data_IF_220001105176
#
_entry.id   IF_220001105176
#
_cell.length_a   1.000
_cell.length_b   1.000
_cell.length_c   1.000
_cell.angle_alpha   90.00
_cell.angle_beta   90.00
_cell.angle_gamma   90.00
#
_symmetry.space_group_name_H-M   'P 1'
#
loop_
_entity.id
_entity.type
_entity.pdbx_description
1 polymer ?
#
# COMPACT_ATOMS: atom_id res chain seq x y z
N UNK A 1 3.08 21.01 15.75
CA UNK A 1 3.71 19.38 15.34
C UNK A 1 3.91 19.54 13.59
N UNK A 2 5.28 19.35 12.92
CA UNK A 2 5.63 18.91 11.90
C UNK A 2 4.80 17.74 11.71
N UNK A 3 4.00 17.36 10.63
CA UNK A 3 3.72 15.91 10.21
C UNK A 3 4.53 15.94 9.23
N UNK A 4 5.40 15.41 9.34
CA UNK A 4 6.92 14.75 8.05
C UNK A 4 6.26 13.78 7.18
N UNK A 5 5.80 14.67 6.13
CA UNK A 5 5.28 13.28 4.69
C UNK A 5 6.36 12.52 4.68
N UNK A 6 5.98 11.04 4.63
CA UNK A 6 6.90 9.87 4.68
C UNK A 6 8.38 10.86 3.28
N UNK A 7 7.73 10.64 2.29
CA UNK A 7 8.34 11.34 1.13
C UNK A 7 8.54 12.49 1.33
N UNK A 8 9.36 13.62 1.04
CA UNK A 8 9.46 15.09 0.80
C UNK A 8 9.00 15.63 -0.71
N UNK A 9 8.09 14.71 -1.12
CA UNK A 9 7.76 14.81 -2.84
C UNK A 9 6.55 14.10 -2.76
N UNK A 10 5.58 14.60 -3.49
CA UNK A 10 4.57 14.32 -4.15
C UNK A 10 4.66 13.38 -5.32
N UNK A 11 4.22 11.96 -5.76
CA UNK A 11 4.21 11.06 -6.97
C UNK A 11 2.96 10.96 -7.33
N UNK A 12 2.45 10.45 -8.69
CA UNK A 12 1.34 9.99 -9.32
C UNK A 12 1.97 8.77 -10.16
N UNK A 13 1.46 7.65 -9.76
CA UNK A 13 1.56 6.64 -10.88
C UNK A 13 0.43 6.66 -12.16
N UNK A 14 -0.73 6.99 -11.50
CA UNK A 14 -1.69 6.94 -12.41
C UNK A 14 -1.61 7.79 -13.56
N UNK A 15 -0.70 8.55 -13.85
CA UNK A 15 -0.40 9.07 -15.15
C UNK A 15 1.00 7.81 -15.76
N UNK A 16 1.08 7.11 -15.11
CA UNK A 16 2.60 6.00 -15.94
C UNK A 16 1.80 5.07 -16.85
N UNK A 17 2.12 4.95 -17.80
CA UNK A 17 1.76 4.00 -19.12
C UNK A 17 1.49 2.56 -18.57
N UNK A 18 0.31 1.50 -18.55
CA UNK A 18 0.46 0.12 -17.83
C UNK A 18 1.65 -0.47 -18.65
N UNK A 19 2.13 -0.44 -20.10
CA UNK A 19 3.80 -0.99 -20.51
C UNK A 19 4.76 -0.55 -19.82
N UNK A 20 4.61 0.25 -18.76
CA UNK A 20 6.29 0.16 -17.95
C UNK A 20 5.71 -0.64 -16.85
N UNK A 21 4.67 -0.93 -16.32
CA UNK A 21 4.93 -1.48 -15.13
C UNK A 21 5.07 -3.04 -15.91
N UNK A 22 4.20 -3.25 -16.71
CA UNK A 22 4.58 -5.09 -17.56
C UNK A 22 6.10 -4.78 -17.76
N UNK A 23 7.27 -4.08 -18.28
CA UNK A 23 8.37 -3.78 -18.53
C UNK A 23 9.35 -4.29 -16.84
N UNK A 24 9.18 -3.31 -15.81
CA UNK A 24 8.97 -3.47 -14.64
C UNK A 24 9.03 -4.87 -13.90
N UNK A 25 8.05 -5.52 -14.28
CA UNK A 25 7.88 -6.78 -13.85
C UNK A 25 8.67 -7.82 -14.01
N UNK A 26 9.53 -7.37 -15.80
CA UNK A 26 10.56 -8.10 -16.46
C UNK A 26 11.93 -8.13 -15.57
N UNK A 27 12.14 -6.83 -15.46
CA UNK A 27 13.14 -6.23 -14.60
C UNK A 27 13.27 -7.28 -13.15
N UNK A 28 12.26 -7.31 -12.22
CA UNK A 28 11.85 -7.55 -10.95
C UNK A 28 12.34 -9.53 -10.92
N UNK A 29 11.91 -9.75 -11.93
CA UNK A 29 11.79 -11.58 -12.01
C UNK A 29 12.85 -12.48 -12.39
N UNK A 30 13.71 -11.46 -12.88
CA UNK A 30 15.06 -11.37 -12.49
C UNK A 30 16.17 -11.73 -11.43
N UNK A 31 15.91 -13.27 -10.69
CA UNK A 31 16.56 -13.19 -9.93
C UNK A 31 17.66 -12.84 -9.14
N UNK A 32 18.05 -11.73 -9.12
CA UNK A 32 19.01 -11.14 -8.20
C UNK A 32 18.65 -9.81 -8.58
N UNK A 33 18.54 -8.71 -7.09
CA UNK A 33 18.38 -7.50 -7.19
C UNK A 33 20.11 -6.81 -6.86
N UNK A 34 20.90 -6.69 -8.30
CA UNK A 34 22.18 -6.67 -8.25
C UNK A 34 22.43 -4.99 -8.57
N UNK A 35 23.51 -4.49 -9.08
CA UNK A 35 23.76 -3.08 -9.50
C UNK A 35 23.29 -2.95 -11.17
N UNK A 36 23.08 -4.31 -11.73
CA UNK A 36 22.33 -4.31 -13.38
C UNK A 36 20.54 -3.58 -12.98
N UNK A 37 20.39 -3.95 -12.02
CA UNK A 37 18.75 -3.62 -11.89
C UNK A 37 18.43 -1.85 -11.62
N UNK A 38 19.48 -1.66 -11.30
CA UNK A 38 19.64 0.21 -11.12
C UNK A 38 19.89 1.05 -12.26
N UNK A 39 20.83 0.27 -13.62
CA UNK A 39 20.55 0.36 -14.52
C UNK A 39 19.52 -0.05 -15.36
N UNK A 40 18.92 -1.13 -15.54
CA UNK A 40 17.58 -1.62 -16.22
C UNK A 40 16.73 -0.23 -15.56
N UNK A 41 16.14 0.20 -14.44
CA UNK A 41 15.65 0.76 -13.71
C UNK A 41 15.71 2.17 -14.64
N UNK A 42 16.87 2.85 -14.28
CA UNK A 42 16.98 4.27 -15.21
C UNK A 42 16.74 4.31 -16.55
N UNK A 43 17.46 3.10 -17.23
CA UNK A 43 16.99 3.16 -18.72
C UNK A 43 15.33 2.74 -19.04
N UNK A 44 14.36 2.33 -17.65
CA UNK A 44 13.32 1.80 -18.00
C UNK A 44 12.48 3.89 -18.18
N UNK A 45 12.77 4.49 -16.93
CA UNK A 45 12.84 5.61 -16.49
C UNK A 45 13.09 6.42 -17.70
N UNK A 46 14.05 6.28 -18.12
CA UNK A 46 14.42 6.94 -19.75
C UNK A 46 13.48 6.79 -20.66
N UNK A 47 13.41 5.53 -21.20
CA UNK A 47 12.82 5.08 -21.83
C UNK A 47 11.43 4.92 -22.23
N UNK A 48 10.70 5.43 -20.83
CA UNK A 48 9.05 5.82 -20.83
C UNK A 48 8.94 7.50 -20.33
N UNK A 49 10.38 8.04 -20.41
CA UNK A 49 10.19 9.50 -20.32
C UNK A 49 9.32 9.80 -18.21
N UNK A 50 9.77 9.11 -17.46
CA UNK A 50 9.16 9.42 -15.93
C UNK A 50 9.20 10.55 -15.52
N UNK A 51 10.78 10.83 -15.55
CA UNK A 51 10.64 12.48 -15.45
C UNK A 51 9.96 13.41 -15.37
N UNK A 52 9.53 13.60 -17.12
CA UNK A 52 8.83 14.50 -17.75
C UNK A 52 7.00 14.53 -17.03
N UNK A 53 6.71 12.46 -17.38
CA UNK A 53 5.21 12.50 -17.21
C UNK A 53 5.11 12.90 -15.56
N UNK A 54 5.76 12.34 -14.70
CA UNK A 54 5.75 12.45 -13.61
C UNK A 54 5.94 13.65 -12.57
N UNK A 55 6.52 14.32 -13.18
CA UNK A 55 7.29 16.20 -13.04
C UNK A 55 8.44 15.99 -11.67
N UNK A 56 9.14 14.95 -11.62
CA UNK A 56 10.52 14.31 -10.75
C UNK A 56 11.67 14.16 -11.21
N UNK A 57 12.69 14.60 -10.24
CA UNK A 57 13.91 14.13 -10.66
C UNK A 57 14.20 12.85 -10.45
N UNK A 58 15.29 12.09 -11.25
CA UNK A 58 15.52 10.58 -11.26
C UNK A 58 15.68 9.58 -10.07
N UNK A 59 16.30 10.28 -9.06
CA UNK A 59 16.47 10.27 -7.98
C UNK A 59 15.28 9.67 -6.63
N UNK A 60 14.00 10.80 -7.15
CA UNK A 60 12.87 10.19 -6.56
C UNK A 60 11.58 9.58 -7.01
N UNK A 61 12.02 9.27 -8.53
CA UNK A 61 11.04 8.41 -9.44
C UNK A 61 12.12 6.85 -9.10
N UNK A 62 13.44 6.82 -9.04
CA UNK A 62 14.11 5.42 -8.23
C UNK A 62 14.07 4.80 -6.96
N UNK A 63 13.41 6.09 -5.78
CA UNK A 63 13.19 5.62 -4.56
C UNK A 63 11.73 5.05 -4.79
N UNK A 64 10.99 5.53 -5.56
CA UNK A 64 9.23 4.89 -5.45
C UNK A 64 9.59 3.72 -6.30
N UNK A 65 10.37 3.80 -7.13
CA UNK A 65 10.32 2.35 -7.93
C UNK A 65 10.88 1.00 -7.33
N UNK A 66 11.71 1.57 -6.43
CA UNK A 66 12.61 0.49 -5.51
C UNK A 66 11.65 0.53 -4.38
N UNK A 67 10.89 0.91 -3.74
CA UNK A 67 10.10 0.74 -2.62
C UNK A 67 9.12 0.02 -2.94
N UNK A 68 8.25 0.13 -4.28
CA UNK A 68 7.38 -0.82 -4.79
C UNK A 68 7.84 -1.73 -4.90
N UNK A 69 8.92 -2.63 -5.54
CA UNK A 69 9.86 -3.79 -5.94
C UNK A 69 9.79 -4.41 -4.17
N UNK A 70 10.66 -3.71 -3.40
CA UNK A 70 10.62 -4.62 -2.14
C UNK A 70 9.39 -4.31 -1.59
N UNK A 71 8.03 -3.70 -1.68
CA UNK A 71 6.88 -4.37 -0.95
C UNK A 71 6.56 -5.53 -1.87
N UNK A 72 6.38 -5.25 -3.21
CA UNK A 72 6.26 -6.64 -4.02
C UNK A 72 6.53 -8.15 -3.70
N UNK A 73 8.05 -8.01 -3.27
CA UNK A 73 9.11 -8.87 -2.71
C UNK A 73 8.49 -9.19 -1.64
N UNK A 74 8.45 -8.65 -0.47
CA UNK A 74 8.06 -8.86 0.99
C UNK A 74 6.61 -9.02 0.69
N UNK A 75 5.19 -8.74 -0.07
CA UNK A 75 4.33 -9.30 -0.66
C UNK A 75 4.32 -11.00 -0.57
N UNK A 76 5.09 -11.15 -1.46
CA UNK A 76 5.27 -12.86 -1.64
C UNK A 76 6.19 -13.37 -0.81
N UNK A 77 7.14 -12.96 0.08
CA UNK A 77 7.71 -13.68 0.71
C UNK A 77 6.93 -14.16 1.85
N UNK A 78 6.15 -12.83 2.69
CA UNK A 78 4.93 -13.50 3.61
C UNK A 78 3.80 -13.40 3.39
N UNK A 79 3.49 -13.92 1.88
CA UNK A 79 2.24 -14.25 1.98
C UNK A 79 1.87 -15.80 2.70
N UNK A 80 2.35 -16.92 2.60
CA UNK A 80 2.26 -18.22 3.56
C UNK A 80 1.86 -17.92 4.84
N UNK A 81 2.29 -17.20 5.37
CA UNK A 81 2.42 -16.93 7.01
C UNK A 81 1.14 -16.04 7.00
N UNK A 82 0.49 -15.09 6.09
CA UNK A 82 -0.27 -13.88 6.38
C UNK A 82 -1.85 -14.98 5.85
N UNK A 83 -1.56 -15.78 5.29
CA UNK A 83 -2.86 -16.73 4.81
C UNK A 83 -2.83 -17.63 6.07
N UNK A 84 -2.22 -18.34 6.98
CA UNK A 84 -2.35 -18.75 8.18
C UNK A 84 -2.53 -17.56 9.50
N UNK A 85 -2.79 -16.48 9.07
CA UNK A 85 -3.45 -15.72 10.65
C UNK A 85 -4.67 -15.76 10.62
N UNK A 86 -5.23 -15.81 11.99
CA UNK A 86 -6.46 -16.45 12.37
C UNK A 86 -7.51 -14.57 12.33
N UNK A 87 -6.69 -13.79 12.99
CA UNK A 87 -7.48 -12.79 13.08
C UNK A 87 -7.09 -11.43 12.51
N UNK A 88 -7.34 -10.64 11.41
CA UNK A 88 -6.70 -9.75 10.80
C UNK A 88 -7.54 -8.68 10.39
N UNK A 89 -6.24 -7.70 10.46
CA UNK A 89 -6.89 -6.35 10.16
C UNK A 89 -6.25 -5.66 9.13
N UNK A 90 -7.75 -4.21 8.47
CA UNK A 90 -6.69 -3.57 7.40
C UNK A 90 -6.96 -2.09 7.85
N UNK A 91 -5.33 -1.59 7.35
CA UNK A 91 -5.15 -0.71 7.86
C UNK A 91 -5.54 0.46 6.49
N UNK A 92 -6.38 1.30 6.28
CA UNK A 92 -6.09 2.40 5.79
C UNK A 92 -5.88 3.93 6.20
N UNK A 93 -5.39 4.78 4.82
CA UNK A 93 -4.90 6.07 5.15
C UNK A 93 -5.95 6.96 4.98
N UNK A 94 -5.87 7.87 6.30
CA UNK A 94 -7.10 8.95 5.75
C UNK A 94 -7.02 9.57 4.84
N UNK A 95 -5.84 10.05 4.33
CA UNK A 95 -5.59 10.93 3.33
C UNK A 95 -6.67 10.20 1.87
N UNK A 96 -6.62 8.74 1.63
CA UNK A 96 -7.50 8.33 0.94
C UNK A 96 -8.81 8.73 1.47
N UNK A 97 -8.97 9.65 1.73
CA UNK A 97 -10.61 10.05 2.05
C UNK A 97 -10.89 10.73 0.53
N UNK A 98 -11.80 10.47 0.03
CA UNK A 98 -12.15 11.10 -1.03
C UNK A 98 -12.53 13.16 -0.36
N UNK A 99 -13.15 13.62 0.44
CA UNK A 99 -13.55 14.26 0.84
C UNK A 99 -12.30 14.85 2.05
N UNK A 100 -11.69 15.90 2.68
CA UNK A 100 -11.08 16.43 3.60
C UNK A 100 -11.35 17.24 4.33
N UNK A 101 -12.61 18.10 3.95
CA UNK A 101 -13.50 18.95 4.69
C UNK A 101 -14.77 18.25 5.13
N UNK A 102 -15.71 18.54 5.42
CA UNK A 102 -16.59 18.52 5.76
C UNK A 102 -18.05 17.98 5.48
N UNK A 103 -17.82 17.33 4.37
CA UNK A 103 -18.39 16.60 3.31
C UNK A 103 -17.87 15.04 3.74
N UNK A 104 -16.92 15.27 3.79
CA UNK A 104 -16.33 13.74 4.07
C UNK A 104 -16.93 13.63 5.67
N UNK A 105 -18.27 12.66 6.38
CA UNK A 105 -18.95 12.59 7.30
C UNK A 105 -18.35 11.51 8.53
N UNK A 106 -16.84 11.15 8.24
CA UNK A 106 -16.27 10.22 8.75
C UNK A 106 -15.69 11.02 10.28
N UNK A 107 -16.28 10.33 11.48
CA UNK A 107 -15.81 10.92 12.77
C UNK A 107 -14.72 10.39 13.63
N UNK A 108 -13.85 11.33 14.09
CA UNK A 108 -12.31 10.55 14.91
C UNK A 108 -12.86 10.54 16.35
N UNK A 109 -12.61 8.73 16.79
CA UNK A 109 -12.44 8.25 17.46
C UNK A 109 -11.14 8.30 18.48
N UNK A 110 -11.51 9.38 19.59
CA UNK A 110 -10.30 9.63 20.10
C UNK A 110 -9.33 8.25 21.08
N UNK A 111 -10.40 7.29 21.64
CA UNK A 111 -10.17 6.27 22.35
C UNK A 111 -9.30 5.34 21.79
N UNK A 112 -9.43 5.15 20.55
CA UNK A 112 -8.92 4.51 19.09
C UNK A 112 -8.41 5.20 18.09
N UNK A 113 -6.89 5.99 18.21
CA UNK A 113 -6.73 7.40 16.91
C UNK A 113 -7.25 7.01 15.92
N UNK A 114 -8.51 6.83 15.19
CA UNK A 114 -8.54 6.30 14.21
C UNK A 114 -9.84 7.08 13.58
N UNK A 115 -10.42 7.10 12.41
CA UNK A 115 -11.50 7.73 11.96
C UNK A 115 -12.49 6.43 11.32
N UNK A 116 -13.88 6.42 11.95
CA UNK A 116 -15.05 5.98 11.51
C UNK A 116 -16.01 6.16 10.43
N UNK A 117 -15.91 5.83 9.31
CA UNK A 117 -16.05 5.99 7.99
C UNK A 117 -17.97 5.87 8.51
N UNK A 118 -18.74 6.96 8.00
CA UNK A 118 -19.70 7.18 7.70
C UNK A 118 -20.18 6.65 6.32
N UNK A 119 -19.57 6.62 5.01
CA UNK A 119 -19.85 5.84 4.18
C UNK A 119 -20.68 7.13 3.47
N UNK A 120 -20.29 8.56 3.20
CA UNK A 120 -20.86 9.60 2.62
C UNK A 120 -21.03 9.46 0.90
N UNK A 121 -20.22 8.93 0.43
CA UNK A 121 -20.05 8.91 -0.85
C UNK A 121 -19.42 7.30 -1.29
N UNK A 122 -20.44 6.99 -1.92
CA UNK A 122 -20.24 5.44 -2.90
C UNK A 122 -19.02 5.12 -3.42
N UNK A 123 -18.56 6.15 -4.05
CA UNK A 123 -17.06 6.25 -5.41
C UNK A 123 -16.04 6.93 -4.64
N UNK A 124 -16.14 6.46 -3.24
CA UNK A 124 -14.93 7.02 -2.12
C UNK A 124 -14.23 5.52 -2.12
N UNK A 125 -12.99 5.73 -2.31
CA UNK A 125 -11.95 4.34 -2.55
C UNK A 125 -12.37 3.76 -0.71
N UNK A 126 -12.13 4.53 0.40
CA UNK A 126 -12.12 3.74 1.98
C UNK A 126 -13.49 3.97 1.73
N UNK A 127 -14.56 4.11 1.48
CA UNK A 127 -16.07 3.20 1.63
C UNK A 127 -15.92 2.13 0.49
N UNK A 128 -15.61 1.88 -0.59
CA UNK A 128 -15.39 0.92 -1.71
C UNK A 128 -14.76 -0.74 -0.41
N UNK A 129 -12.94 -0.02 -0.10
CA UNK A 129 -12.52 -1.21 0.97
C UNK A 129 -13.01 -1.44 2.05
N UNK A 130 -13.54 -0.47 2.90
CA UNK A 130 -14.55 -1.11 3.89
C UNK A 130 -15.86 -2.42 3.38
N UNK A 131 -16.37 -1.65 2.41
CA UNK A 131 -17.07 -2.95 2.14
C UNK A 131 -16.46 -4.32 1.56
N UNK A 132 -15.36 -4.20 0.77
CA UNK A 132 -14.40 -5.55 0.61
C UNK A 132 -14.53 -6.32 1.20
N UNK A 133 -13.32 -5.54 2.69
CA UNK A 133 -12.86 -6.14 3.91
C UNK A 133 -14.39 -6.37 4.60
N UNK A 134 -15.11 -6.03 4.61
CA UNK A 134 -16.37 -6.48 6.03
C UNK A 134 -16.75 -7.02 5.49
N UNK A 135 -17.13 -7.85 3.51
CA UNK A 135 -17.92 -8.95 3.25
C UNK A 135 -16.87 -10.23 3.84
N UNK A 136 -15.32 -9.87 4.01
CA UNK A 136 -14.28 -11.07 4.03
C UNK A 136 -14.47 -11.42 5.44
N UNK A 137 -14.56 -10.07 6.42
CA UNK A 137 -14.14 -10.30 7.88
C UNK A 137 -13.37 -9.73 8.51
N UNK A 138 -12.59 -8.77 8.09
CA UNK A 138 -11.43 -8.08 8.47
C UNK A 138 -11.88 -6.82 9.14
N UNK A 139 -11.27 -6.94 10.50
CA UNK A 139 -11.64 -5.38 11.38
C UNK A 139 -11.07 -4.25 10.40
N UNK A 140 -11.21 -2.97 10.41
CA UNK A 140 -11.02 -2.03 9.38
C UNK A 140 -10.66 -1.00 10.20
N UNK A 141 -9.59 -0.31 10.44
CA UNK A 141 -9.53 0.99 10.90
C UNK A 141 -8.97 2.55 9.97
N UNK A 142 -8.89 3.08 9.95
CA UNK A 142 -8.62 4.36 8.98
C UNK A 142 -8.03 5.13 10.07
N UNK A 143 -6.50 5.38 9.56
CA UNK A 143 -5.56 5.90 10.56
C UNK A 143 -5.31 7.24 10.41
N UNK A 144 -4.84 8.26 10.92
CA UNK A 144 -4.11 9.51 10.74
C UNK A 144 -2.20 9.02 10.64
N UNK A 145 -2.33 8.25 10.67
CA UNK A 145 -0.58 7.64 10.80
C UNK A 145 -0.19 6.69 11.59
N UNK A 146 1.21 6.14 10.84
CA UNK A 146 1.08 4.77 11.60
C UNK A 146 1.48 4.52 12.94
N UNK A 147 1.50 5.36 14.03
CA UNK A 147 2.14 5.96 15.06
C UNK A 147 0.89 5.04 16.15
N UNK A 148 -0.11 4.70 15.89
CA UNK A 148 -1.40 4.39 16.19
C UNK A 148 -1.10 2.89 15.83
N UNK A 149 -0.85 2.25 15.03
CA UNK A 149 -0.80 0.74 14.79
C UNK A 149 -0.52 -0.16 15.91
N UNK A 150 0.86 -0.04 16.28
CA UNK A 150 1.55 -1.13 17.59
C UNK A 150 0.17 -1.40 18.55
N UNK A 151 -0.65 0.22 19.16
CA UNK A 151 -1.40 -0.04 20.06
C UNK A 151 -2.58 -0.76 19.54
N UNK A 152 -2.91 -0.52 18.34
CA UNK A 152 -4.18 -1.07 17.87
C UNK A 152 -3.94 -2.42 17.55
N UNK A 153 -2.57 -3.08 17.56
CA UNK A 153 -2.66 -4.22 16.86
C UNK A 153 -2.74 -5.57 18.58
N UNK A 154 -1.88 -4.24 19.50
CA UNK A 154 -1.56 -5.12 20.44
C UNK A 154 -2.47 -5.13 21.28
N UNK A 155 -3.48 -4.21 21.57
CA UNK A 155 -4.98 -4.21 22.56
C UNK A 155 -6.04 -5.24 21.72
N UNK A 156 -6.10 -5.14 20.09
CA UNK A 156 -6.94 -6.42 20.17
C UNK A 156 -6.42 -7.57 19.28
N UNK A 157 -5.49 -7.68 19.55
CA UNK A 157 -4.49 -9.03 19.31
C UNK A 157 -4.33 -9.35 18.17
N UNK A 158 -4.21 -8.71 16.64
CA UNK A 158 -4.36 -9.02 15.64
C UNK A 158 -2.48 -10.33 15.11
N UNK A 159 -2.60 -10.93 14.10
CA UNK A 159 -1.88 -11.86 14.36
C UNK A 159 -1.66 -11.64 12.15
N UNK A 160 -2.60 -10.90 11.84
CA UNK A 160 -2.44 -10.54 10.52
C UNK A 160 -2.60 -9.22 10.16
N UNK A 161 -2.12 -8.65 8.80
CA UNK A 161 -2.07 -7.17 8.41
C UNK A 161 -2.44 -6.93 7.50
N UNK A 162 -3.07 -6.11 6.76
CA UNK A 162 -2.59 -5.61 5.42
C UNK A 162 -2.99 -4.10 6.05
N UNK A 163 -1.74 -3.76 5.08
CA UNK A 163 -1.75 -2.18 5.15
C UNK A 163 -1.74 -1.60 3.69
N UNK A 164 -2.61 -0.33 3.84
CA UNK A 164 -2.36 0.75 2.34
C UNK A 164 -2.42 1.51 3.07
N UNK A 165 -0.66 2.09 2.19
CA UNK A 165 0.41 3.71 2.86
C UNK A 165 1.15 3.50 1.93
N UNK A 166 2.24 4.77 1.87
CA UNK A 166 3.05 4.98 0.52
C UNK A 166 4.19 4.13 1.37
N UNK A 167 5.87 4.32 0.43
CA UNK A 167 6.45 3.13 0.63
C UNK A 167 7.18 3.03 1.88
N UNK A 168 7.92 4.82 2.21
CA UNK A 168 8.40 4.87 3.12
C UNK A 168 7.71 4.47 4.84
N UNK A 169 5.98 4.76 4.44
CA UNK A 169 5.63 4.06 5.63
C UNK A 169 4.74 2.91 6.18
N UNK A 170 5.12 2.21 4.96
CA UNK A 170 5.19 0.46 4.74
C UNK A 170 6.27 -0.22 5.22
N UNK A 171 7.52 0.64 4.95
CA UNK A 171 8.73 0.02 5.22
C UNK A 171 9.02 0.47 6.93
N UNK A 172 8.37 1.28 7.33
CA UNK A 172 8.60 1.41 9.03
C UNK A 172 7.55 0.47 9.73
N UNK A 173 6.41 0.35 8.96
CA UNK A 173 5.38 -0.57 9.53
C UNK A 173 5.91 -1.97 9.60
N UNK A 174 6.48 -2.61 9.06
CA UNK A 174 7.08 -3.45 8.52
C UNK A 174 8.14 -4.32 9.24
N UNK A 175 8.83 -3.48 9.48
CA UNK A 175 9.86 -3.31 10.64
C UNK A 175 9.27 -3.78 12.03
N UNK A 176 8.30 -3.13 11.88
CA UNK A 176 7.93 -3.51 13.53
C UNK A 176 7.25 -4.57 13.61
N UNK A 177 6.15 -5.24 12.49
CA UNK A 177 5.53 -5.71 12.33
C UNK A 177 6.78 -7.74 11.69
N UNK A 178 7.41 -7.21 11.22
CA UNK A 178 8.53 -8.76 11.38
C UNK A 178 9.04 -8.99 12.87
N UNK A 179 9.72 -7.72 13.19
CA UNK A 179 9.97 -8.14 15.16
C UNK A 179 9.35 -8.34 15.97
N UNK A 180 8.03 -8.23 16.25
CA UNK A 180 6.41 -9.09 16.95
C UNK A 180 6.17 -10.68 15.70
N UNK A 181 6.66 -10.97 14.96
CA UNK A 181 6.10 -12.11 13.86
C UNK A 181 4.63 -12.01 13.69
N UNK A 182 4.17 -10.43 13.50
CA UNK A 182 2.93 -10.56 12.95
C UNK A 182 3.27 -10.46 11.31
N UNK A 183 2.16 -11.52 10.74
CA UNK A 183 1.70 -11.52 9.22
C UNK A 183 1.71 -9.81 8.29
N UNK A 184 2.18 -9.59 7.65
CA UNK A 184 1.76 -8.55 6.67
C UNK A 184 1.71 -8.77 5.40
N UNK A 185 0.76 -8.12 5.09
CA UNK A 185 0.70 -8.10 3.07
C UNK A 185 0.19 -5.89 3.16
N UNK A 186 0.94 -5.48 2.12
CA UNK A 186 0.86 -4.48 2.04
C UNK A 186 0.14 -3.18 0.40
N UNK A 187 -0.22 -2.68 0.53
CA UNK A 187 -1.09 -2.08 -0.74
C UNK A 187 -0.54 -0.64 -0.97
N UNK A 188 0.76 -0.44 -2.16
CA UNK A 188 1.04 0.16 -2.02
C UNK A 188 0.30 1.59 -2.81
N UNK A 189 0.60 2.88 -2.49
CA UNK A 189 -0.16 4.27 -3.07
C UNK A 189 0.11 4.06 -4.22
N UNK A 190 -0.97 4.32 -5.42
CA UNK A 190 -0.49 4.73 -6.79
C UNK A 190 -0.46 6.58 -6.77
N UNK A 191 -0.97 6.99 -5.61
CA UNK A 191 -0.46 8.81 -5.53
C UNK A 191 -0.76 8.92 -4.17
N UNK A 192 0.27 9.63 -3.50
CA UNK A 192 0.44 10.16 -2.71
C UNK A 192 -0.24 11.91 -2.13
N UNK A 193 -0.06 11.99 -1.24
CA UNK A 193 -0.53 13.53 -0.97
C UNK A 193 -1.45 13.34 0.41
N UNK A 194 -1.21 14.82 1.23
CA UNK A 194 -2.80 14.94 1.90
C UNK A 194 -3.70 14.65 2.32
N UNK A 195 -4.25 15.02 0.58
CA UNK A 195 -5.40 14.46 0.22
C UNK A 195 -5.42 14.32 -1.31
N UNK A 196 -6.72 13.51 -1.98
CA UNK A 196 -6.27 12.87 -3.21
C UNK A 196 -5.28 11.93 -3.34
N UNK A 197 -5.33 11.13 -2.22
CA UNK A 197 -4.34 10.04 -2.42
C UNK A 197 -5.05 8.88 -3.04
N UNK A 198 -4.41 8.19 -3.64
CA UNK A 198 -4.68 6.91 -4.28
C UNK A 198 -3.90 5.72 -4.06
N UNK A 199 -5.11 4.63 -3.94
CA UNK A 199 -5.04 2.92 -4.35
C UNK A 199 -5.15 2.00 -5.43
N UNK A 200 -4.58 1.05 -5.52
CA UNK A 200 -5.73 0.11 -6.05
C UNK A 200 -6.36 -1.14 -5.55
N UNK A 201 -7.75 -0.41 -6.18
CA UNK A 201 -9.08 -1.70 -5.36
C UNK A 201 -8.75 -2.93 -5.54
N UNK A 202 -8.74 -2.97 -7.11
CA UNK A 202 -8.53 -4.42 -7.31
C UNK A 202 -7.11 -4.99 -6.54
N UNK A 203 -5.92 -4.75 -6.37
CA UNK A 203 -4.77 -4.79 -5.81
C UNK A 203 -4.82 -5.21 -4.11
N UNK A 204 -5.56 -4.35 -3.64
CA UNK A 204 -6.48 -4.67 -2.38
C UNK A 204 -7.24 -5.86 -2.42
N UNK A 205 -8.23 -5.79 -3.11
CA UNK A 205 -9.25 -6.91 -2.81
C UNK A 205 -8.52 -8.37 -3.16
N UNK A 206 -7.73 -8.72 -4.18
CA UNK A 206 -7.24 -9.62 -4.80
C UNK A 206 -6.15 -9.95 -3.21
N UNK A 207 -5.61 -9.22 -2.48
CA UNK A 207 -4.96 -9.36 -1.34
C UNK A 207 -5.67 -10.15 -0.40
N UNK A 208 -6.95 -9.40 0.16
CA UNK A 208 -8.04 -9.58 0.90
C UNK A 208 -8.48 -11.11 0.63
N UNK A 209 -8.48 -11.63 -0.76
CA UNK A 209 -9.44 -12.70 -0.37
C UNK A 209 -8.48 -13.66 -0.71
N UNK A 210 -7.25 -13.81 -0.37
CA UNK A 210 -6.21 -14.72 -0.25
C UNK A 210 -6.95 -16.23 0.87
N UNK A 211 -7.44 -16.86 0.48
CA UNK A 211 -7.92 -18.18 1.33
C UNK A 211 -7.14 -19.20 0.63
N UNK A 212 -6.18 -19.80 1.42
CA UNK A 212 -5.83 -21.40 1.68
C UNK A 212 -5.55 -22.10 0.36
N UNK A 213 -6.08 -21.98 -0.48
CA UNK A 213 -5.68 -22.83 -1.58
C UNK A 213 -5.48 -22.61 -3.11
N UNK A 214 -4.65 -23.37 -3.36
CA UNK A 214 -4.13 -23.79 -4.92
C UNK A 214 -3.13 -22.30 -5.74
N UNK A 215 -1.92 -22.37 -5.17
CA UNK A 215 -1.43 -21.41 -6.36
C UNK A 215 -1.04 -22.11 -7.15
N UNK A 216 -1.85 -22.52 -8.53
CA UNK A 216 -1.30 -23.25 -9.66
C UNK A 216 -1.62 -21.83 -11.08
N UNK A 217 -0.92 -21.05 -11.25
CA UNK A 217 -1.18 -20.13 -12.59
C UNK A 217 0.17 -19.04 -12.54
N UNK A 218 1.11 -18.89 -12.84
CA UNK A 218 1.85 -18.08 -13.53
C UNK A 218 2.02 -16.25 -12.70
N UNK A 219 3.55 -17.04 -12.05
CA UNK A 219 3.79 -15.69 -11.58
C UNK A 219 4.05 -14.36 -12.75
N UNK A 220 2.71 -14.15 -12.55
CA UNK A 220 2.51 -12.52 -13.18
C UNK A 220 2.60 -11.59 -12.06
N UNK A 221 3.61 -10.81 -12.39
CA UNK A 221 4.05 -9.64 -11.50
C UNK A 221 3.02 -8.44 -11.80
N UNK A 222 1.88 -8.29 -10.96
CA UNK A 222 0.62 -6.83 -11.50
C UNK A 222 1.28 -5.99 -10.70
N UNK A 223 1.92 -5.17 -11.53
CA UNK A 223 2.24 -3.97 -10.61
C UNK A 223 1.21 -2.87 -10.96
N UNK A 224 0.31 -3.08 -11.32
CA UNK A 224 -0.40 -2.23 -12.17
C UNK A 224 -2.15 -1.60 -10.74
#
# INVERSE_FOLDING_TARGET
MSVSLPYKFTFDLTVVPKRFFRELALVVDSRSLHKKTGRALRSLIDKFKLSEIMGLEISDILLVLEDLIDIYIKNLTYREKFVKARKKVLFLPHCARKFVDYRCKAEFDPDIPTYRCRRCSDDCQINQAMKIAGEIGYDVYIVPGGSCIPNIIKRFKYDGVVGVACGEEIKLASTYLEKNSIAAQAVPLLKNGCSNTQFNLQSLEKILKFHGEHCVGSGEVDLS
#
